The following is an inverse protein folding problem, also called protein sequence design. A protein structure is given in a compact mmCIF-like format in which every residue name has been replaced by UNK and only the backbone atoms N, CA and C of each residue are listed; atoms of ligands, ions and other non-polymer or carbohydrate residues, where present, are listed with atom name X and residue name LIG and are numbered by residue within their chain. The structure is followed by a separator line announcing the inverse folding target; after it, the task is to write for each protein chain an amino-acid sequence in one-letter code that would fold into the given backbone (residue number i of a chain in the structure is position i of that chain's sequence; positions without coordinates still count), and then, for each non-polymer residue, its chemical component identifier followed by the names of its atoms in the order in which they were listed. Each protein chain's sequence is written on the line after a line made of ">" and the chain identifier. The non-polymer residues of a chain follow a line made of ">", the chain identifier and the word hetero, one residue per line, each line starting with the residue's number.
data_IF_426858594452
#
_entry.id   IF_426858594452
#
_cell.length_a   1.000
_cell.length_b   1.000
_cell.length_c   1.000
_cell.angle_alpha   90.00
_cell.angle_beta   90.00
_cell.angle_gamma   90.00
#
_symmetry.space_group_name_H-M   'P 1'
#
loop_
_entity.id
_entity.type
_entity.pdbx_description
1 polymer ?
#
# COMPACT_ATOMS: atom_id res chain seq x y z
N UNK A 1 10.93 0.33 -12.43
CA UNK A 1 11.51 1.78 -12.27
C UNK A 1 13.25 2.46 -12.48
N UNK A 2 13.35 2.89 -13.09
CA UNK A 2 15.18 3.55 -13.22
C UNK A 2 15.38 4.01 -12.20
N UNK A 3 14.13 4.83 -11.51
CA UNK A 3 14.65 5.94 -10.61
C UNK A 3 13.88 5.72 -9.04
N UNK A 4 13.79 5.36 -8.09
CA UNK A 4 13.11 5.39 -6.67
C UNK A 4 14.18 4.82 -5.71
N UNK A 5 13.84 4.57 -4.45
CA UNK A 5 14.48 3.51 -3.16
C UNK A 5 14.84 2.39 -3.50
N UNK A 6 15.30 1.59 -2.99
CA UNK A 6 15.56 0.39 -3.23
C UNK A 6 14.63 -0.31 -2.44
N UNK A 7 14.10 0.08 -1.59
CA UNK A 7 13.00 -0.58 -0.54
C UNK A 7 12.41 0.87 -0.05
N UNK A 8 10.95 0.32 0.41
CA UNK A 8 9.67 1.62 0.75
C UNK A 8 9.41 0.98 2.26
N UNK A 9 10.65 2.26 3.10
CA UNK A 9 10.38 1.34 4.24
C UNK A 9 9.92 2.77 5.28
N UNK A 10 9.08 4.03 4.77
CA UNK A 10 8.17 4.80 5.56
C UNK A 10 8.06 5.80 4.50
N UNK A 11 8.05 6.76 4.87
CA UNK A 11 6.85 8.16 4.25
C UNK A 11 8.25 8.52 3.43
N UNK A 12 9.45 8.74 3.83
CA UNK A 12 10.24 9.28 2.91
C UNK A 12 10.61 8.73 1.83
N UNK A 13 10.45 7.74 1.95
CA UNK A 13 10.69 6.29 0.76
C UNK A 13 10.08 6.67 -0.09
N UNK A 14 8.59 6.73 0.19
CA UNK A 14 7.29 6.80 -0.52
C UNK A 14 7.16 8.23 -1.45
N UNK A 15 7.87 9.12 -0.73
CA UNK A 15 7.71 10.33 -1.83
C UNK A 15 8.69 10.24 -2.97
N UNK A 16 9.38 9.25 -3.16
CA UNK A 16 10.73 8.91 -4.16
C UNK A 16 9.91 7.79 -5.17
N UNK A 17 9.07 7.36 -4.65
CA UNK A 17 8.29 6.19 -5.43
C UNK A 17 7.86 6.39 -6.00
N UNK A 18 6.41 7.41 -5.86
CA UNK A 18 5.93 7.52 -6.82
C UNK A 18 5.58 7.90 -7.71
N UNK A 19 6.98 9.07 -8.59
CA UNK A 19 6.54 9.68 -9.86
C UNK A 19 7.36 7.98 -10.41
N UNK A 20 8.25 7.44 -9.82
CA UNK A 20 8.70 6.03 -10.65
C UNK A 20 7.22 5.36 -11.00
N UNK A 21 6.66 4.66 -9.59
CA UNK A 21 5.06 3.98 -10.15
C UNK A 21 4.63 4.40 -11.54
N UNK A 22 4.24 6.07 -11.57
CA UNK A 22 3.17 6.47 -12.60
C UNK A 22 3.88 6.09 -13.99
N UNK A 23 4.89 6.64 -13.65
CA UNK A 23 5.76 6.27 -15.02
C UNK A 23 5.79 4.71 -15.30
N UNK A 24 6.05 3.58 -14.57
CA UNK A 24 5.81 2.38 -15.07
C UNK A 24 4.26 2.50 -15.53
N UNK A 25 3.39 2.84 -15.08
CA UNK A 25 2.19 2.68 -15.71
C UNK A 25 2.02 3.08 -17.11
N UNK A 26 2.66 4.57 -16.84
CA UNK A 26 2.15 5.02 -18.57
C UNK A 26 3.34 4.45 -19.38
N UNK A 27 3.85 3.15 -19.39
CA UNK A 27 4.45 1.80 -20.31
C UNK A 27 3.76 1.28 -20.56
N UNK A 28 2.38 1.02 -19.68
CA UNK A 28 1.66 0.26 -20.21
C UNK A 28 -0.31 0.50 -20.01
N UNK A 29 -0.36 1.98 -21.19
CA UNK A 29 -1.67 2.80 -20.48
C UNK A 29 -2.82 1.72 -21.30
N UNK A 30 -2.93 0.75 -21.49
CA UNK A 30 -4.00 -0.36 -22.13
C UNK A 30 -4.26 -1.77 -20.87
N UNK A 31 -3.67 -1.24 -19.87
CA UNK A 31 -3.52 -2.39 -19.00
C UNK A 31 -5.40 -2.24 -18.71
N UNK A 32 -6.06 -3.27 -18.47
CA UNK A 32 -7.62 -3.54 -17.68
C UNK A 32 -7.07 -3.13 -16.37
N UNK A 33 -6.39 -2.93 -15.67
CA UNK A 33 -6.61 -2.74 -13.99
C UNK A 33 -4.74 -2.75 -13.90
N UNK A 34 -4.22 -1.83 -12.55
CA UNK A 34 -3.28 -1.81 -12.46
C UNK A 34 -3.08 -2.21 -10.34
N UNK A 35 -2.04 -2.54 -10.17
CA UNK A 35 -2.05 -3.16 -8.28
C UNK A 35 -0.69 -2.14 -8.73
N UNK A 36 -0.90 -1.60 -7.16
CA UNK A 36 0.48 -0.85 -5.73
C UNK A 36 0.73 -2.23 -5.45
N UNK A 37 1.68 -2.66 -5.76
CA UNK A 37 2.44 -3.74 -4.34
C UNK A 37 3.03 -3.49 -3.89
N UNK A 38 2.76 -2.22 -2.72
CA UNK A 38 3.09 -2.35 -1.49
C UNK A 38 2.25 -2.28 -0.56
N UNK A 39 2.43 -2.77 0.85
CA UNK A 39 1.34 -2.63 1.76
C UNK A 39 1.13 -1.56 2.05
N UNK A 40 1.84 -0.43 2.41
CA UNK A 40 1.60 0.65 2.38
C UNK A 40 0.70 1.52 1.92
N UNK A 41 -0.01 0.82 0.85
CA UNK A 41 -0.63 1.32 -0.59
C UNK A 41 0.00 2.49 -1.42
N UNK A 42 1.68 2.25 -1.19
CA UNK A 42 2.40 3.62 -1.59
C UNK A 42 1.94 4.65 -3.21
N UNK A 43 1.42 5.62 -2.99
CA UNK A 43 0.99 6.40 -3.96
C UNK A 43 -0.58 5.97 -4.88
N UNK A 44 -1.24 4.85 -3.93
CA UNK A 44 -2.29 4.36 -4.75
C UNK A 44 -3.84 5.45 -4.93
N UNK A 45 -3.62 6.51 -4.44
CA UNK A 45 -4.51 7.68 -4.74
C UNK A 45 -3.73 8.45 -6.11
N UNK A 46 -2.57 8.55 -5.79
CA UNK A 46 -1.89 9.57 -7.04
C UNK A 46 -2.01 8.48 -8.11
N UNK A 47 -1.79 7.52 -8.27
CA UNK A 47 -2.38 6.16 -9.33
C UNK A 47 -3.33 6.32 -9.83
N UNK A 48 -4.80 6.35 -8.96
CA UNK A 48 -6.08 6.49 -9.48
C UNK A 48 -6.56 7.63 -10.08
N UNK A 49 -5.63 8.77 -9.79
CA UNK A 49 -5.83 10.38 -10.66
C UNK A 49 -5.36 10.53 -12.20
N UNK A 50 -4.22 9.42 -12.50
CA UNK A 50 -3.44 9.16 -13.76
C UNK A 50 -3.92 8.12 -14.71
N UNK A 51 -5.18 7.48 -14.05
CA UNK A 51 -5.76 6.71 -14.80
C UNK A 51 -6.99 6.04 -15.18
N UNK A 52 -8.31 5.69 -15.88
CA UNK A 52 -9.34 5.85 -15.84
C UNK A 52 -9.36 4.02 -15.37
N UNK A 53 -8.65 3.00 -15.72
CA UNK A 53 -8.62 1.77 -15.22
C UNK A 53 -8.71 1.68 -13.52
N UNK A 54 -9.20 -0.07 -12.89
CA UNK A 54 -9.23 0.56 -12.14
C UNK A 54 -8.24 0.00 -10.99
N UNK A 55 -7.37 0.48 -9.62
CA UNK A 55 -6.39 0.48 -9.07
C UNK A 55 -6.26 0.29 -8.00
N UNK A 56 -5.60 -0.99 -7.48
CA UNK A 56 -6.13 -2.09 -6.36
C UNK A 56 -4.59 -1.59 -5.42
N UNK A 57 -4.35 -1.22 -4.29
CA UNK A 57 -3.69 -1.47 -2.96
C UNK A 57 -3.43 -2.71 -2.67
N UNK A 58 -2.37 -3.38 -2.09
CA UNK A 58 -2.18 -4.55 -1.87
C UNK A 58 -2.61 -4.66 -0.48
N UNK A 59 -2.77 -3.66 0.03
CA UNK A 59 -2.74 -3.37 1.73
C UNK A 59 -4.11 -3.19 2.02
N UNK A 60 -4.51 -2.22 1.28
CA UNK A 60 -6.41 -2.22 1.03
C UNK A 60 -7.06 -3.36 0.58
N UNK A 61 -6.61 -4.12 -0.07
CA UNK A 61 -6.84 -5.66 -1.11
C UNK A 61 -7.23 -6.58 0.52
N UNK A 62 -5.94 -6.81 1.19
CA UNK A 62 -5.95 -7.70 2.36
C UNK A 62 -6.67 -7.09 3.31
N UNK A 63 -7.04 -6.02 4.05
CA UNK A 63 -8.26 -5.47 5.13
C UNK A 63 -8.78 -6.07 4.40
N UNK A 64 -9.77 -5.57 3.66
CA UNK A 64 -10.93 -5.99 3.30
C UNK A 64 -11.18 -7.70 3.03
N UNK A 65 -10.39 -8.12 2.42
CA UNK A 65 -10.32 -10.05 2.62
C UNK A 65 -9.90 -10.13 3.94
N UNK A 66 -9.74 -9.89 4.87
CA UNK A 66 -9.86 -10.17 6.23
C UNK A 66 -10.56 -10.11 6.91
N UNK A 67 -11.13 -8.79 6.83
CA UNK A 67 -12.87 -8.09 7.28
C UNK A 67 -14.17 -9.45 6.68
N UNK A 68 -13.86 -9.98 6.09
CA UNK A 68 -14.89 -10.91 5.56
C UNK A 68 -14.86 -12.40 5.70
N UNK A 69 -13.35 -12.60 6.62
CA UNK A 69 -13.14 -14.11 6.54
C UNK A 69 -12.90 -14.08 8.67
N UNK A 70 -12.54 -13.13 8.99
CA UNK A 70 -12.43 -12.78 10.17
C UNK A 70 -12.99 -11.93 10.73
N UNK A 71 -14.10 -12.06 12.46
CA UNK A 71 -14.49 -10.59 13.17
C UNK A 71 -13.42 -10.24 13.35
N UNK A 72 -11.93 -10.25 13.81
CA UNK A 72 -10.67 -8.99 13.56
C UNK A 72 -9.41 -10.15 13.32
N UNK A 73 -8.79 -8.85 13.12
CA UNK A 73 -7.87 -9.76 11.92
C UNK A 73 -6.66 -8.55 12.79
N UNK A 74 -5.17 -8.80 12.53
CA UNK A 74 -3.96 -8.08 12.72
C UNK A 74 -2.83 -8.25 11.54
N UNK A 75 -2.01 -6.79 11.55
CA UNK A 75 -1.45 -6.73 10.57
C UNK A 75 -0.02 -6.55 11.16
N UNK A 76 0.93 -7.81 10.05
CA UNK A 76 2.04 -7.80 10.76
C UNK A 76 2.67 -7.49 9.11
N UNK A 77 3.99 -6.41 10.12
CA UNK A 77 4.89 -5.78 8.64
C UNK A 77 6.23 -5.80 9.00
N UNK A 78 6.83 -5.48 8.01
CA UNK A 78 8.55 -5.50 8.37
C UNK A 78 9.02 -4.68 9.56
N UNK A 79 9.37 -3.49 9.39
CA UNK A 79 9.71 -2.52 10.23
C UNK A 79 8.52 -1.67 10.91
N UNK A 80 9.06 -0.74 12.39
CA UNK A 80 7.99 -0.33 13.06
C UNK A 80 7.66 0.83 12.17
N UNK A 81 9.13 1.72 11.52
CA UNK A 81 8.50 2.82 11.17
C UNK A 81 7.25 2.29 9.66
N UNK A 82 7.17 1.85 9.45
CA UNK A 82 5.83 1.59 8.46
C UNK A 82 4.35 1.26 9.22
N UNK A 83 4.41 0.93 10.23
CA UNK A 83 3.34 0.89 11.08
C UNK A 83 2.24 2.14 11.17
N UNK A 84 2.57 3.63 11.40
CA UNK A 84 1.73 4.18 11.60
C UNK A 84 1.20 4.80 10.02
N UNK A 85 2.11 3.92 9.04
CA UNK A 85 1.23 4.51 7.45
C UNK A 85 0.41 3.57 7.25
N UNK A 86 0.61 1.85 7.45
CA UNK A 86 -0.26 1.03 7.47
C UNK A 86 -1.85 1.37 8.65
N UNK A 87 -1.64 1.75 9.88
CA UNK A 87 -2.85 2.28 10.73
C UNK A 87 -3.68 3.48 10.33
N UNK A 88 -3.29 4.31 9.63
CA UNK A 88 -3.84 5.35 9.09
C UNK A 88 -4.17 4.91 7.54
N UNK A 89 -4.08 4.22 6.60
CA UNK A 89 -4.44 3.52 6.16
C UNK A 89 -6.03 2.13 6.14
N UNK A 90 -5.32 1.97 7.44
CA UNK A 90 -6.59 1.17 8.18
C UNK A 90 -7.79 2.13 8.38
N UNK A 91 -7.87 3.34 9.21
CA UNK A 91 -8.46 4.47 9.50
C UNK A 91 -9.60 5.08 8.14
N UNK A 92 -8.53 5.25 7.26
CA UNK A 92 -9.03 5.90 6.05
C UNK A 92 -9.72 4.82 5.29
N UNK A 93 -9.62 3.33 4.91
CA UNK A 93 -10.39 2.70 4.65
C UNK A 93 -11.62 2.23 5.11
N UNK A 94 -11.69 2.43 6.86
CA UNK A 94 -12.64 2.23 7.14
C UNK A 94 -12.49 1.04 8.29
N UNK A 95 -11.70 0.30 8.47
CA UNK A 95 -11.26 -0.84 8.81
C UNK A 95 -10.03 -0.68 10.09
N UNK A 96 -10.09 0.30 10.66
CA UNK A 96 -9.65 0.26 12.47
C UNK A 96 -10.15 -0.45 12.88
N UNK A 97 -11.64 -0.26 13.99
CA UNK A 97 -11.70 -1.01 14.50
C UNK A 97 -12.12 -2.52 14.09
N UNK A 98 -11.94 -2.78 13.02
CA UNK A 98 -11.44 -4.30 12.56
C UNK A 98 -10.51 -5.10 12.76
N UNK A 99 -9.37 -3.95 12.95
CA UNK A 99 -7.75 -4.80 12.98
C UNK A 99 -7.44 -4.61 14.61
N UNK A 100 -7.05 -5.38 15.44
CA UNK A 100 -6.66 -5.91 16.38
C UNK A 100 -5.11 -5.15 16.88
N UNK A 101 -4.39 -5.02 16.06
CA UNK A 101 -2.72 -4.71 15.99
C UNK A 101 -2.35 -4.72 14.51
N UNK A 102 -1.58 -3.64 14.28
CA UNK A 102 -0.42 -3.50 13.67
C UNK A 102 1.06 -3.86 14.23
N UNK A 103 1.54 -5.06 14.17
CA UNK A 103 2.86 -5.15 14.73
C UNK A 103 4.34 -5.33 13.63
N UNK A 104 5.09 -4.81 13.81
CA UNK A 104 6.61 -5.12 13.45
C UNK A 104 7.06 -6.08 13.46
N UNK A 105 7.80 -6.96 12.67
CA UNK A 105 8.91 -7.98 13.15
C UNK A 105 10.27 -7.63 13.07
N UNK A 106 10.21 -6.26 12.62
CA UNK A 106 11.70 -5.41 13.26
C UNK A 106 12.78 -5.87 12.12
N UNK A 107 12.15 -6.70 11.12
CA UNK A 107 13.55 -7.24 9.60
C UNK A 107 12.89 -6.53 8.71
N UNK A 108 14.47 -5.43 8.33
CA UNK A 108 14.40 -5.06 7.19
C UNK A 108 14.55 -5.91 6.23
N UNK A 109 14.14 -5.23 4.41
CA UNK A 109 13.90 -5.71 3.43
C UNK A 109 14.77 -5.02 2.58
#
# INVERSE_FOLDING_TARGET
>A
PADGPPSIEGYFDEVFAIPGIIAEMGKAPAADAYVIACFDDTGLDAARCVTEAPVIGIGEAAFHLASLVAGKFSVVTTLARSVPAIEHNLAKYGLASRCAKVRSSEVAV
#
